data_IF_251047595554
#
_entry.id   IF_251047595554
#
_cell.length_a   1.000
_cell.length_b   1.000
_cell.length_c   1.000
_cell.angle_alpha   90.00
_cell.angle_beta   90.00
_cell.angle_gamma   90.00
#
_symmetry.space_group_name_H-M   'P 1'
#
loop_
_entity.id
_entity.type
_entity.pdbx_description
1 polymer ?
#
# COMPACT_ATOMS: atom_id res chain seq x y z
N UNK A 1 7.33 -15.69 -13.89
CA UNK A 1 6.54 -15.40 -12.65
C UNK A 1 5.23 -15.26 -12.80
N UNK A 2 4.07 -15.76 -12.61
CA UNK A 2 2.75 -15.69 -13.43
C UNK A 2 1.98 -14.46 -12.56
N UNK A 3 1.85 -13.65 -12.09
CA UNK A 3 0.54 -13.55 -11.04
C UNK A 3 -0.99 -13.99 -11.62
N UNK A 4 -1.07 -14.98 -11.07
CA UNK A 4 -2.26 -15.35 -11.02
C UNK A 4 -3.47 -14.97 -10.50
N UNK A 5 -4.55 -14.26 -10.59
CA UNK A 5 -6.09 -13.51 -10.33
C UNK A 5 -6.61 -14.89 -10.31
N UNK A 6 -6.36 -15.27 -8.51
CA UNK A 6 -6.94 -17.06 -8.79
C UNK A 6 -8.28 -17.33 -8.60
N UNK A 7 -8.86 -18.45 -9.15
CA UNK A 7 -10.16 -19.16 -9.61
C UNK A 7 -10.24 -19.45 -7.94
N UNK A 8 -11.30 -19.39 -7.64
CA UNK A 8 -12.22 -19.86 -6.94
C UNK A 8 -13.95 -19.95 -6.89
N UNK A 9 -14.33 -20.66 -7.70
CA UNK A 9 -15.96 -20.58 -7.45
C UNK A 9 -16.84 -20.68 -6.31
N UNK A 10 -15.99 -21.11 -5.43
CA UNK A 10 -16.88 -21.19 -3.91
C UNK A 10 -16.81 -20.92 -2.54
N UNK A 11 -15.91 -19.66 -2.97
CA UNK A 11 -15.73 -18.62 -1.88
C UNK A 11 -16.28 -16.88 -2.14
N UNK A 12 -17.15 -16.50 -1.93
CA UNK A 12 -18.04 -15.29 -2.17
C UNK A 12 -17.31 -14.48 -1.14
N UNK A 13 -16.20 -13.82 -2.02
CA UNK A 13 -16.01 -12.27 -1.21
C UNK A 13 -16.76 -11.17 -1.79
N UNK A 14 -17.95 -11.12 -1.02
CA UNK A 14 -19.28 -10.51 -1.42
C UNK A 14 -19.29 -9.07 -2.86
N UNK A 15 -20.13 -9.92 -3.90
CA UNK A 15 -20.39 -9.12 -5.23
C UNK A 15 -21.03 -7.88 -4.91
N UNK A 16 -20.82 -6.92 -4.11
CA UNK A 16 -21.49 -5.47 -4.65
C UNK A 16 -20.50 -4.99 -4.69
N UNK A 17 -19.91 -4.01 -5.92
CA UNK A 17 -19.98 -3.11 -6.78
C UNK A 17 -19.16 -3.58 -8.01
N UNK A 18 -19.21 -3.90 -9.21
CA UNK A 18 -19.00 -2.79 -10.18
C UNK A 18 -19.48 -3.03 -11.97
N UNK A 19 -19.62 -2.00 -12.86
CA UNK A 19 -20.18 -2.79 -14.24
C UNK A 19 -19.01 -3.59 -14.93
N UNK A 20 -19.24 -4.16 -15.25
CA UNK A 20 -19.39 -4.80 -16.76
C UNK A 20 -19.11 -6.09 -16.60
N UNK A 21 -19.83 -7.33 -17.34
CA UNK A 21 -19.52 -8.78 -17.11
C UNK A 21 -17.97 -9.04 -18.29
N UNK A 22 -16.94 -8.00 -19.22
CA UNK A 22 -15.91 -8.39 -19.44
C UNK A 22 -14.90 -8.91 -18.71
N UNK A 23 -14.81 -8.51 -17.32
CA UNK A 23 -13.73 -8.37 -16.39
C UNK A 23 -13.76 -9.79 -15.40
N UNK A 24 -14.33 -10.80 -16.10
CA UNK A 24 -14.30 -12.47 -15.44
C UNK A 24 -12.94 -13.34 -15.28
N UNK A 25 -12.16 -13.05 -16.85
CA UNK A 25 -11.27 -13.69 -16.93
C UNK A 25 -10.22 -14.11 -16.34
N UNK A 26 -9.79 -14.83 -15.61
CA UNK A 26 -8.59 -14.37 -14.81
C UNK A 26 -7.30 -14.59 -16.04
N UNK A 27 -6.69 -13.37 -15.67
CA UNK A 27 -5.24 -12.86 -16.64
C UNK A 27 -3.92 -13.77 -15.59
N UNK A 28 -3.00 -14.20 -16.91
CA UNK A 28 -2.09 -13.84 -15.89
C UNK A 28 -0.59 -13.03 -16.16
N UNK A 29 -0.26 -12.55 -15.61
CA UNK A 29 0.74 -10.95 -16.06
C UNK A 29 2.32 -11.75 -15.25
N UNK A 30 2.88 -10.96 -15.95
CA UNK A 30 4.65 -11.57 -15.60
C UNK A 30 4.97 -10.33 -14.22
N UNK A 31 5.34 -10.86 -13.14
CA UNK A 31 6.01 -10.54 -12.33
C UNK A 31 7.44 -11.00 -12.76
N UNK A 32 7.92 -9.28 -12.32
CA UNK A 32 9.98 -9.26 -12.86
C UNK A 32 10.89 -8.98 -11.89
N UNK A 33 11.04 -9.46 -11.15
CA UNK A 33 12.75 -9.16 -10.45
C UNK A 33 13.01 -7.91 -10.56
N UNK A 34 12.96 -7.23 -9.20
CA UNK A 34 13.17 -5.62 -9.40
C UNK A 34 14.77 -5.88 -8.69
N UNK A 35 15.33 -6.87 -8.33
CA UNK A 35 16.64 -6.89 -7.52
C UNK A 35 17.50 -6.81 -8.48
N UNK A 36 18.32 -6.86 -9.62
CA UNK A 36 18.97 -6.39 -10.49
C UNK A 36 19.54 -4.48 -10.80
N UNK A 37 18.00 -4.64 -10.51
CA UNK A 37 17.77 -2.94 -11.29
C UNK A 37 17.23 -2.03 -10.06
N UNK A 38 17.28 -2.19 -8.54
CA UNK A 38 16.13 -1.65 -7.46
C UNK A 38 16.50 -0.41 -7.19
N UNK A 39 17.94 0.03 -8.03
CA UNK A 39 17.88 1.63 -7.58
C UNK A 39 17.45 1.91 -9.01
N UNK A 40 17.76 1.90 -10.19
CA UNK A 40 16.43 2.64 -11.02
C UNK A 40 15.34 3.05 -10.96
N UNK A 41 14.67 2.60 -10.00
CA UNK A 41 13.35 2.70 -9.83
C UNK A 41 13.10 4.15 -8.88
N UNK A 42 12.12 4.87 -9.38
CA UNK A 42 11.75 6.12 -8.73
C UNK A 42 10.49 6.82 -8.22
N UNK A 43 10.09 7.12 -7.42
CA UNK A 43 9.08 7.56 -6.54
C UNK A 43 8.13 8.00 -8.04
N UNK A 44 8.68 9.72 -8.24
CA UNK A 44 8.03 10.37 -9.31
C UNK A 44 8.11 9.79 -10.47
N UNK A 45 8.85 8.60 -11.45
CA UNK A 45 8.20 8.18 -12.58
C UNK A 45 8.05 6.75 -12.53
N UNK A 46 7.70 5.82 -11.53
CA UNK A 46 7.63 4.49 -11.55
C UNK A 46 6.13 3.91 -10.36
N UNK A 47 6.24 5.60 -9.76
CA UNK A 47 5.38 5.18 -8.38
C UNK A 47 5.74 4.83 -7.18
N UNK A 48 6.86 3.87 -7.25
CA UNK A 48 7.71 3.32 -6.33
C UNK A 48 8.99 3.63 -6.16
N UNK A 49 10.24 2.94 -5.14
CA UNK A 49 11.43 2.98 -4.91
C UNK A 49 11.53 2.21 -3.93
N UNK A 50 13.11 1.47 -4.26
CA UNK A 50 13.85 0.84 -2.70
C UNK A 50 14.55 1.85 -2.11
N UNK A 51 14.41 1.85 -0.72
CA UNK A 51 14.97 2.66 0.19
C UNK A 51 16.00 1.98 1.36
N UNK A 52 17.04 2.05 1.82
CA UNK A 52 17.88 1.62 2.40
C UNK A 52 17.04 2.07 4.12
N UNK A 53 16.79 1.49 4.96
CA UNK A 53 16.58 1.38 6.23
C UNK A 53 17.25 0.53 7.09
N UNK A 54 18.18 0.80 7.91
CA UNK A 54 18.77 0.27 8.74
C UNK A 54 18.28 -0.87 9.87
N UNK A 55 18.60 -1.71 9.68
CA UNK A 55 17.76 -2.62 10.98
C UNK A 55 17.92 -1.98 12.37
N UNK A 56 16.88 -2.25 12.85
CA UNK A 56 17.38 -2.21 14.75
C UNK A 56 16.00 -2.61 15.79
N UNK A 57 16.64 -3.44 16.60
CA UNK A 57 16.00 -4.40 17.11
C UNK A 57 14.32 -3.07 17.90
N UNK A 58 13.20 -4.17 17.86
CA UNK A 58 12.19 -3.15 18.22
C UNK A 58 11.27 -4.40 19.16
N UNK A 59 10.56 -3.93 19.83
CA UNK A 59 9.11 -4.66 20.08
C UNK A 59 7.82 -4.52 19.43
N UNK A 60 7.92 -5.37 18.02
CA UNK A 60 6.78 -5.17 17.57
C UNK A 60 5.62 -6.17 17.78
N UNK A 61 5.35 -6.68 18.64
CA UNK A 61 4.38 -8.00 19.11
C UNK A 61 3.21 -7.31 19.72
N UNK A 62 3.19 -6.01 20.40
CA UNK A 62 2.16 -5.36 20.72
C UNK A 62 1.85 -4.42 20.49
N UNK A 63 3.15 -3.36 19.10
CA UNK A 63 2.45 -2.53 17.74
C UNK A 63 3.05 -0.99 18.61
N UNK A 64 3.23 -1.33 19.97
CA UNK A 64 3.32 0.28 20.99
C UNK A 64 4.95 0.72 20.06
N UNK A 65 5.75 0.13 20.28
CA UNK A 65 7.08 1.03 19.64
C UNK A 65 7.43 0.77 18.09
N UNK A 66 6.23 0.19 17.70
CA UNK A 66 5.73 0.77 15.97
C UNK A 66 5.39 2.32 15.90
N UNK A 67 4.53 2.65 16.62
CA UNK A 67 4.06 3.84 16.79
C UNK A 67 4.60 4.90 17.30
N UNK A 68 5.83 4.70 18.32
CA UNK A 68 6.58 5.45 19.06
C UNK A 68 8.25 6.06 18.40
N UNK A 69 8.99 4.79 18.33
CA UNK A 69 10.12 4.38 17.36
C UNK A 69 10.24 4.48 15.82
N UNK A 70 9.41 3.21 15.76
CA UNK A 70 9.66 2.97 14.08
C UNK A 70 8.90 4.53 13.14
N UNK A 71 7.98 4.56 13.73
CA UNK A 71 7.05 6.12 12.85
C UNK A 71 8.11 7.39 12.89
N UNK A 72 8.40 7.35 13.79
CA UNK A 72 9.74 8.63 13.84
C UNK A 72 11.14 8.24 13.01
N UNK A 73 11.06 7.29 13.17
CA UNK A 73 12.26 6.50 12.17
C UNK A 73 12.10 6.23 10.81
N UNK A 74 10.94 6.22 10.49
CA UNK A 74 10.66 6.77 8.65
C UNK A 74 10.25 7.94 8.59
N UNK A 75 9.86 8.77 9.63
CA UNK A 75 9.06 10.32 8.98
C UNK A 75 10.57 10.60 9.05
N UNK A 76 11.74 10.86 9.84
CA UNK A 76 12.70 11.31 9.43
C UNK A 76 13.60 10.47 8.10
N UNK A 77 13.65 9.45 8.16
CA UNK A 77 13.96 8.44 7.00
C UNK A 77 13.56 10.18 5.87
N UNK A 78 12.00 9.87 5.57
CA UNK A 78 11.31 10.50 4.72
C UNK A 78 11.78 11.71 4.07
N UNK A 79 12.09 12.74 5.58
CA UNK A 79 12.87 14.02 5.15
C UNK A 79 14.04 14.01 4.79
N UNK A 80 15.12 12.77 5.04
CA UNK A 80 16.29 12.94 4.40
C UNK A 80 15.88 12.60 3.03
N UNK A 81 15.37 11.55 2.68
CA UNK A 81 15.36 10.83 1.23
C UNK A 81 14.28 11.34 -0.24
N UNK A 82 13.83 11.73 0.59
CA UNK A 82 12.45 12.36 -0.27
C UNK A 82 12.04 13.33 -0.35
N UNK A 83 12.53 14.14 0.76
CA UNK A 83 12.41 15.62 0.97
C UNK A 83 11.35 16.36 1.14
N UNK A 84 10.73 15.33 1.91
CA UNK A 84 9.11 15.69 2.34
C UNK A 84 9.38 16.88 3.93
N UNK A 85 8.78 18.03 3.85
CA UNK A 85 8.73 18.77 5.23
C UNK A 85 8.24 18.51 6.55
N UNK A 86 6.87 17.88 5.75
CA UNK A 86 6.32 16.94 7.28
C UNK A 86 5.67 15.29 6.92
N UNK A 87 5.87 14.69 7.59
CA UNK A 87 5.34 13.19 7.09
C UNK A 87 4.73 12.72 8.81
N UNK A 88 3.73 12.46 9.02
CA UNK A 88 3.01 11.69 9.42
C UNK A 88 2.54 10.40 9.60
N UNK A 89 3.21 9.13 10.49
CA UNK A 89 2.93 8.06 9.59
C UNK A 89 1.51 7.81 10.88
N UNK A 90 1.03 6.64 9.91
CA UNK A 90 -0.37 6.07 10.61
C UNK A 90 -0.85 4.47 9.79
N UNK A 91 -1.60 3.99 10.70
CA UNK A 91 -2.36 2.71 10.52
C UNK A 91 -1.52 1.68 10.00
N UNK A 92 -0.54 1.16 11.11
CA UNK A 92 -0.04 0.19 10.47
C UNK A 92 -0.75 -1.22 10.71
N UNK A 93 -0.33 -1.95 9.51
CA UNK A 93 -0.67 -3.61 9.16
C UNK A 93 0.43 -4.33 9.27
N UNK A 94 0.06 -5.02 10.62
CA UNK A 94 0.88 -6.63 10.47
C UNK A 94 0.24 -7.27 10.16
N UNK A 95 1.52 -8.25 9.85
CA UNK A 95 0.90 -9.12 9.08
C UNK A 95 1.70 -10.49 9.29
N UNK A 96 1.20 -11.13 10.44
CA UNK A 96 1.69 -12.70 11.23
C UNK A 96 0.69 -13.50 10.59
N UNK A 97 0.86 -14.81 10.08
CA UNK A 97 -0.19 -16.00 10.53
C UNK A 97 0.47 -17.12 12.14
N UNK A 98 0.13 -16.50 12.98
CA UNK A 98 -0.13 -17.45 13.85
C UNK A 98 -0.93 -16.82 14.68
N UNK A 99 -2.38 -17.44 14.68
CA UNK A 99 -3.71 -17.14 15.40
C UNK A 99 -3.20 -17.87 17.15
N UNK A 100 -1.95 -17.85 17.53
CA UNK A 100 -2.40 -17.88 19.01
C UNK A 100 -2.52 -17.07 19.76
N UNK A 101 -3.61 -16.71 20.18
CA UNK A 101 -4.12 -16.28 21.79
C UNK A 101 -4.33 -15.16 21.60
N UNK A 102 -3.81 -13.67 21.17
CA UNK A 102 -4.02 -12.67 21.11
C UNK A 102 -4.37 -12.18 19.80
N UNK A 103 -5.13 -11.68 19.61
CA UNK A 103 -4.98 -10.88 17.65
C UNK A 103 -4.06 -9.26 18.23
N UNK A 104 -3.27 -9.65 17.63
CA UNK A 104 -2.75 -7.66 17.38
C UNK A 104 -3.59 -6.87 16.57
N UNK A 105 -4.35 -5.67 17.19
CA UNK A 105 -5.13 -5.20 16.18
C UNK A 105 -4.48 -4.27 14.53
N UNK A 106 -5.67 -4.72 13.93
CA UNK A 106 -4.81 -4.54 12.44
C UNK A 106 -4.42 -5.94 11.71
N UNK A 107 -4.45 -7.16 11.86
CA UNK A 107 -3.78 -8.34 11.60
C UNK A 107 -4.29 -8.93 10.56
N UNK A 108 -3.80 -8.78 8.92
CA UNK A 108 -5.14 -8.92 8.14
C UNK A 108 -3.94 -9.60 7.23
N UNK A 109 -4.79 -10.66 6.28
CA UNK A 109 -4.10 -11.91 5.43
C UNK A 109 -4.02 -10.66 4.03
N UNK A 110 -2.87 -11.29 3.31
CA UNK A 110 -2.38 -10.86 2.33
C UNK A 110 -3.26 -10.92 0.88
N UNK A 111 -3.61 -9.90 0.30
CA UNK A 111 -4.49 -9.24 -0.68
C UNK A 111 -4.10 -9.62 -2.15
N UNK A 112 -4.45 -10.98 -2.61
CA UNK A 112 -4.14 -11.19 -4.05
C UNK A 112 -4.61 -10.30 -5.21
N UNK A 113 -5.55 -9.21 -4.73
CA UNK A 113 -5.97 -8.81 -6.31
C UNK A 113 -5.12 -7.39 -6.02
N UNK A 114 -4.57 -6.88 -7.39
CA UNK A 114 -3.87 -5.47 -7.53
C UNK A 114 -5.24 -4.63 -7.29
N UNK A 115 -4.99 -3.73 -6.12
CA UNK A 115 -5.59 -2.41 -5.58
C UNK A 115 -4.31 -1.14 -5.22
N UNK A 116 -5.22 -0.47 -5.13
CA UNK A 116 -4.90 0.89 -4.12
C UNK A 116 -5.72 1.12 -3.16
N UNK A 117 -5.17 1.43 -2.01
CA UNK A 117 -5.79 1.87 -0.67
C UNK A 117 -6.84 3.32 -0.96
N UNK A 118 -6.14 3.98 -1.64
CA UNK A 118 -7.18 5.07 -1.88
C UNK A 118 -7.59 5.64 -3.43
N UNK A 119 -8.76 6.34 -3.27
CA UNK A 119 -9.33 7.16 -4.88
C UNK A 119 -8.27 8.49 -4.29
N UNK A 120 -8.82 9.23 -5.36
CA UNK A 120 -8.59 10.28 -5.19
C UNK A 120 -9.09 10.84 -4.05
N UNK A 121 -10.63 11.10 -4.23
CA UNK A 121 -11.51 11.45 -3.14
C UNK A 121 -11.30 11.23 -1.50
N UNK A 122 -10.52 9.73 -1.68
CA UNK A 122 -10.43 8.99 0.14
C UNK A 122 -9.22 9.27 0.82
N UNK A 123 -8.57 9.76 -0.29
CA UNK A 123 -6.89 10.39 -0.36
C UNK A 123 -7.31 11.93 -0.11
N UNK A 124 -8.30 13.05 -0.71
CA UNK A 124 -8.08 14.32 -0.29
C UNK A 124 -8.94 14.52 1.09
N UNK A 125 -9.78 13.75 0.98
CA UNK A 125 -11.27 13.62 1.99
C UNK A 125 -11.06 13.12 3.33
N UNK A 126 -10.87 11.96 3.31
CA UNK A 126 -11.41 10.34 4.03
C UNK A 126 -9.76 10.09 4.60
N UNK A 127 -8.25 10.18 4.23
CA UNK A 127 -7.41 9.75 4.47
C UNK A 127 -7.63 9.16 6.26
N UNK A 128 -7.99 10.53 6.78
CA UNK A 128 -8.07 10.32 8.37
C UNK A 128 -8.94 9.37 8.87
N UNK A 129 -10.07 8.90 8.19
CA UNK A 129 -10.76 7.98 8.68
C UNK A 129 -10.16 6.37 8.79
N UNK A 130 -8.66 6.43 8.65
CA UNK A 130 -7.87 5.27 8.78
C UNK A 130 -7.35 5.65 10.42
N UNK A 131 -7.44 6.49 11.20
CA UNK A 131 -7.05 6.52 12.67
C UNK A 131 -7.89 5.60 13.66
N UNK A 132 -9.21 5.03 13.38
CA UNK A 132 -9.99 4.14 14.14
C UNK A 132 -11.06 3.93 13.67
N UNK A 133 -11.13 2.43 14.34
CA UNK A 133 -12.51 1.63 13.60
C UNK A 133 -13.99 2.91 13.57
N UNK A 134 -13.99 3.40 14.57
CA UNK A 134 -15.31 4.61 14.35
C UNK A 134 -15.62 5.87 14.11
N UNK A 135 -13.85 5.95 13.17
CA UNK A 135 -14.12 6.97 12.08
C UNK A 135 -14.50 8.39 12.86
N UNK A 136 -13.66 8.36 13.68
CA UNK A 136 -13.99 10.08 14.81
C UNK A 136 -12.46 10.80 14.40
N UNK A 137 -13.02 11.96 14.03
CA UNK A 137 -12.18 13.00 13.72
C UNK A 137 -11.73 13.44 15.01
N UNK A 138 -11.79 13.18 16.44
CA UNK A 138 -11.45 13.61 17.51
C UNK A 138 -10.25 12.51 17.86
N UNK A 139 -9.95 11.52 17.32
CA UNK A 139 -8.43 10.72 17.20
C UNK A 139 -7.47 11.35 16.07
N UNK A 140 -7.75 12.54 15.42
CA UNK A 140 -6.90 12.91 14.39
C UNK A 140 -5.75 14.03 15.37
N UNK A 141 -4.34 13.87 15.58
CA UNK A 141 -3.82 14.99 16.28
C UNK A 141 -4.30 16.27 15.75
N UNK A 142 -4.29 16.80 16.31
CA UNK A 142 -4.29 18.34 16.63
C UNK A 142 -3.78 19.22 15.60
N UNK A 143 -2.47 18.96 15.88
CA UNK A 143 -1.14 19.54 15.12
C UNK A 143 -1.20 19.47 13.80
N UNK A 144 -1.96 18.57 13.06
CA UNK A 144 -2.11 18.22 11.35
C UNK A 144 -2.57 19.52 10.91
N UNK A 145 -3.35 20.48 11.43
CA UNK A 145 -3.83 21.79 11.50
C UNK A 145 -2.78 22.60 11.11
N UNK A 146 -2.07 22.53 12.24
CA UNK A 146 -1.12 23.85 12.67
C UNK A 146 0.28 23.56 11.29
N UNK A 147 -0.20 22.61 10.95
CA UNK A 147 1.06 22.07 9.53
C UNK A 147 0.63 22.31 8.61
N UNK A 148 -0.54 22.66 8.19
CA UNK A 148 -1.14 23.31 7.34
C UNK A 148 -2.50 21.99 6.55
N UNK A 149 -2.42 20.74 6.86
CA UNK A 149 -3.23 20.46 6.65
C UNK A 149 -4.96 20.17 7.30
N UNK A 150 -5.48 20.64 5.97
CA UNK A 150 -7.28 20.62 6.19
C UNK A 150 -7.58 19.13 5.89
N UNK A 151 -8.01 18.10 7.23
CA UNK A 151 -8.94 16.86 7.27
C UNK A 151 -9.93 17.05 6.46
N UNK A 152 -10.52 17.95 6.10
CA UNK A 152 -11.85 17.83 5.48
C UNK A 152 -11.49 18.27 3.48
N UNK A 153 -10.15 18.52 3.74
CA UNK A 153 -9.80 18.57 1.96
C UNK A 153 -8.28 19.38 1.88
N UNK A 154 -7.66 17.73 2.18
CA UNK A 154 -6.12 18.03 1.72
C UNK A 154 -5.56 18.58 0.80
N UNK A 155 -6.33 18.98 -0.47
CA UNK A 155 -5.72 19.68 -1.73
C UNK A 155 -6.11 20.77 -1.25
N UNK A 156 -6.13 21.57 0.19
CA UNK A 156 -5.40 22.69 0.48
C UNK A 156 -3.92 22.93 0.77
N UNK A 157 -2.93 21.93 1.30
CA UNK A 157 -1.57 22.02 1.23
C UNK A 157 -1.45 22.39 0.21
N UNK A 158 0.02 22.67 -0.31
CA UNK A 158 0.50 23.40 -1.22
C UNK A 158 0.83 22.11 -2.17
N UNK A 159 1.52 20.50 -1.61
CA UNK A 159 1.55 19.52 -2.23
C UNK A 159 1.76 18.61 -0.81
N UNK A 160 0.67 17.68 -1.14
CA UNK A 160 0.59 16.32 -0.31
C UNK A 160 0.64 15.11 -1.02
N UNK A 161 1.29 14.34 -0.17
CA UNK A 161 1.29 12.26 -0.85
C UNK A 161 0.44 11.64 0.60
N UNK A 162 0.28 10.41 -0.16
CA UNK A 162 0.13 9.31 0.82
C UNK A 162 1.26 8.08 0.32
N UNK A 163 1.70 8.08 1.23
CA UNK A 163 3.17 6.90 0.91
C UNK A 163 2.66 5.80 1.72
N UNK A 164 2.50 4.32 1.33
CA UNK A 164 2.91 3.05 1.47
C UNK A 164 3.91 2.75 1.79
N UNK A 165 4.50 2.09 2.96
CA UNK A 165 6.19 1.70 3.11
C UNK A 165 6.03 0.33 3.90
N UNK A 166 6.27 -0.52 3.23
CA UNK A 166 6.33 -1.78 3.12
C UNK A 166 7.56 -2.45 3.53
N UNK A 167 7.78 -3.27 4.59
CA UNK A 167 8.81 -4.21 4.94
C UNK A 167 8.72 -5.78 5.40
N UNK A 168 9.43 -6.27 4.95
CA UNK A 168 9.20 -8.15 6.21
C UNK A 168 9.97 -7.17 7.46
N UNK A 169 9.56 -8.39 8.55
CA UNK A 169 9.82 -8.47 10.04
C UNK A 169 10.68 -8.75 10.37
N UNK A 170 10.73 -9.60 10.43
CA UNK A 170 12.21 -11.18 11.20
C UNK A 170 12.83 -11.99 10.02
N UNK A 171 12.14 -11.94 8.89
CA UNK A 171 13.25 -13.02 7.74
C UNK A 171 12.68 -12.20 6.53
N UNK A 172 13.29 -12.63 5.66
CA UNK A 172 13.09 -12.56 3.97
C UNK A 172 12.14 -12.72 3.92
N UNK A 173 10.85 -12.37 2.54
CA UNK A 173 9.92 -12.99 2.47
C UNK A 173 9.91 -13.94 1.24
N UNK A 174 9.23 -14.98 1.51
CA UNK A 174 9.69 -16.37 0.48
C UNK A 174 8.21 -16.68 0.11
N UNK A 175 7.33 -16.39 0.43
CA UNK A 175 6.19 -16.99 0.39
C UNK A 175 5.09 -15.24 0.39
N UNK A 176 4.11 -15.57 -0.77
CA UNK A 176 3.11 -14.28 -0.86
C UNK A 176 3.80 -12.99 -1.23
N UNK A 177 4.73 -12.44 -1.66
CA UNK A 177 5.78 -10.99 -1.82
C UNK A 177 4.81 -10.33 -2.29
N UNK A 178 5.08 -8.91 -1.43
CA UNK A 178 4.71 -7.50 -2.48
C UNK A 178 4.74 -7.38 -3.65
N UNK A 179 3.95 -6.98 -4.87
CA UNK A 179 3.87 -6.57 -6.38
C UNK A 179 3.98 -5.17 -6.07
N UNK A 180 4.40 -4.74 -7.23
CA UNK A 180 3.95 -3.37 -7.60
C UNK A 180 3.93 -3.16 -8.50
N UNK A 181 3.09 -1.99 -9.42
CA UNK A 181 3.33 -1.68 -10.57
C UNK A 181 3.73 -0.51 -10.83
N UNK A 182 4.74 -0.37 -11.99
CA UNK A 182 4.78 0.73 -12.59
C UNK A 182 3.64 1.93 -13.18
N UNK A 183 3.85 2.65 -12.88
CA UNK A 183 2.75 3.48 -13.15
C UNK A 183 2.82 3.91 -14.71
N UNK A 184 3.52 4.16 -15.36
CA UNK A 184 3.90 4.56 -16.89
C UNK A 184 3.17 2.84 -17.89
N UNK A 185 3.01 2.38 -17.14
CA UNK A 185 2.75 1.47 -17.60
C UNK A 185 1.08 0.56 -17.65
N UNK A 186 0.42 1.43 -16.41
CA UNK A 186 -0.61 0.77 -16.12
C UNK A 186 -2.01 2.26 -16.64
N UNK A 187 -2.57 2.14 -18.14
CA UNK A 187 -3.72 3.08 -18.47
C UNK A 187 -4.23 3.69 -17.21
N UNK A 188 -4.78 4.42 -17.79
CA UNK A 188 -5.98 5.52 -16.83
C UNK A 188 -7.43 4.74 -16.62
N UNK A 189 -7.76 4.45 -17.57
CA UNK A 189 -9.04 3.56 -17.95
C UNK A 189 -9.00 1.77 -17.04
N UNK A 190 -8.31 1.54 -16.77
CA UNK A 190 -7.57 0.65 -15.61
C UNK A 190 -8.04 0.15 -14.35
N UNK A 191 -7.76 1.60 -13.93
CA UNK A 191 -8.05 2.38 -12.64
C UNK A 191 -9.89 2.29 -12.34
N UNK A 192 -10.15 1.56 -11.81
CA UNK A 192 -11.69 1.35 -11.51
C UNK A 192 -11.78 1.56 -9.57
N UNK A 193 -12.36 2.94 -9.54
CA UNK A 193 -13.27 3.41 -8.59
C UNK A 193 -14.20 2.71 -7.80
N UNK A 194 -13.99 2.06 -6.60
CA UNK A 194 -15.16 1.27 -5.69
C UNK A 194 -15.64 2.15 -4.60
N UNK A 195 -16.68 2.42 -4.93
CA UNK A 195 -16.94 3.37 -3.35
C UNK A 195 -17.82 1.79 -2.49
N UNK A 196 -17.53 1.49 -1.36
CA UNK A 196 -17.82 0.96 -0.60
C UNK A 196 -19.01 1.55 0.00
N UNK A 197 -20.48 0.93 0.50
CA UNK A 197 -21.48 1.31 1.06
C UNK A 197 -21.21 2.69 1.59
N UNK A 198 -22.47 3.88 1.55
CA UNK A 198 -22.02 5.20 2.31
C UNK A 198 -21.54 4.63 3.55
N UNK A 199 -20.13 4.89 4.15
CA UNK A 199 -20.57 5.86 5.66
C UNK A 199 -20.96 6.56 6.28
N UNK A 200 -21.05 7.07 7.99
CA UNK A 200 -22.08 8.03 8.22
C UNK A 200 -21.31 9.41 7.87
N UNK A 201 -19.84 8.98 8.02
CA UNK A 201 -18.92 10.75 7.97
C UNK A 201 -18.31 10.78 6.71
N UNK A 202 -18.21 9.47 6.32
CA UNK A 202 -17.46 10.08 4.53
C UNK A 202 -17.95 8.42 3.54
N UNK A 203 -17.92 8.89 2.06
CA UNK A 203 -17.93 8.20 1.78
C UNK A 203 -16.77 7.61 0.86
N UNK A 204 -15.99 5.92 1.30
CA UNK A 204 -15.26 5.69 1.00
C UNK A 204 -14.38 5.50 0.01
N UNK A 205 -13.69 5.61 -0.71
CA UNK A 205 -13.35 5.08 -2.27
C UNK A 205 -11.93 4.11 -1.86
N UNK A 206 -11.68 3.67 -2.63
CA UNK A 206 -10.52 2.35 -2.69
C UNK A 206 -10.66 1.94 -4.31
N UNK A 207 -9.44 1.90 -5.21
CA UNK A 207 -9.58 1.22 -6.61
C UNK A 207 -8.60 -0.04 -6.93
N UNK A 208 -9.85 -0.94 -7.87
CA UNK A 208 -8.76 -2.21 -7.97
C UNK A 208 -8.05 -1.64 -9.43
N UNK A 209 -7.54 -2.51 -9.92
CA UNK A 209 -6.98 -2.67 -11.19
C UNK A 209 -7.49 -3.98 -11.94
N UNK A 210 -8.11 -3.34 -13.14
CA UNK A 210 -7.98 -4.32 -14.67
C UNK A 210 -7.30 -4.62 -14.66
N UNK A 211 -7.21 -6.29 -15.37
CA UNK A 211 -5.93 -6.78 -16.12
C UNK A 211 -5.25 -6.18 -17.36
N UNK A 212 -6.03 -4.94 -17.77
CA UNK A 212 -5.75 -4.12 -18.98
C UNK A 212 -6.14 -4.88 -20.07
N UNK A 213 -6.37 -4.65 -21.62
CA UNK A 213 -6.79 -5.41 -22.71
C UNK A 213 -5.17 -6.10 -22.87
N UNK A 214 -5.97 -7.59 -23.98
CA UNK A 214 -4.62 -8.20 -23.87
C UNK A 214 -3.21 -7.83 -24.75
N UNK A 215 -2.90 -6.49 -24.94
CA UNK A 215 -2.10 -6.26 -25.80
C UNK A 215 -1.33 -4.98 -24.74
N UNK A 216 -1.88 -4.52 -23.29
CA UNK A 216 -1.53 -4.01 -22.03
C UNK A 216 -0.57 -4.80 -21.69
N UNK A 217 0.67 -4.75 -21.09
CA UNK A 217 1.47 -5.37 -20.72
C UNK A 217 1.55 -4.27 -19.44
N UNK A 218 0.85 -4.43 -17.96
CA UNK A 218 0.87 -3.66 -16.87
C UNK A 218 2.16 -4.46 -16.25
N UNK A 219 3.57 -3.58 -16.26
CA UNK A 219 4.83 -3.99 -15.49
C UNK A 219 4.83 -3.94 -14.50
N UNK A 220 4.62 -4.83 -13.58
CA UNK A 220 4.41 -5.62 -12.00
C UNK A 220 6.19 -6.27 -11.68
N UNK A 221 6.49 -6.04 -10.65
CA UNK A 221 7.65 -5.62 -10.12
C UNK A 221 7.82 -6.59 -8.26
N UNK A 222 8.70 -6.99 -8.19
CA UNK A 222 8.64 -7.61 -6.67
C UNK A 222 10.18 -7.45 -6.51
N UNK A 223 10.37 -7.36 -5.02
CA UNK A 223 11.74 -7.56 -4.90
C UNK A 223 12.38 -8.78 -4.02
N UNK A 224 12.91 -9.91 -5.11
CA UNK A 224 13.67 -11.48 -4.74
C UNK A 224 14.51 -10.84 -3.39
N UNK A 225 14.29 -11.87 -2.61
CA UNK A 225 15.21 -11.69 -0.91
C UNK A 225 14.94 -10.39 -0.19
N UNK A 226 13.68 -9.74 -0.48
CA UNK A 226 13.42 -8.48 0.32
C UNK A 226 13.78 -8.41 1.71
N UNK A 227 14.90 -7.95 2.02
CA UNK A 227 15.87 -7.96 3.55
C UNK A 227 15.24 -7.03 4.52
N UNK A 228 15.93 -7.06 5.41
CA UNK A 228 15.70 -6.41 6.71
C UNK A 228 15.87 -5.34 6.67
N UNK A 229 17.20 -4.51 5.56
CA UNK A 229 17.40 -3.34 5.51
C UNK A 229 16.65 -2.80 4.57
N UNK A 230 15.80 -3.05 3.75
CA UNK A 230 15.09 -2.56 2.82
C UNK A 230 13.55 -1.78 2.41
N UNK A 231 13.27 -1.07 2.55
CA UNK A 231 12.01 -0.27 2.59
C UNK A 231 11.48 -0.05 0.96
N UNK A 232 10.28 -0.92 0.87
CA UNK A 232 9.47 -0.71 -0.88
C UNK A 232 8.46 0.41 -0.40
N UNK A 233 9.02 1.68 -1.15
CA UNK A 233 8.38 2.90 -0.86
C UNK A 233 7.12 3.22 -2.34
N UNK A 234 5.91 3.05 -2.13
CA UNK A 234 5.09 3.47 -2.95
C UNK A 234 4.32 4.44 -2.97
N UNK A 235 3.35 5.28 -4.02
CA UNK A 235 2.57 5.99 -3.86
C UNK A 235 1.08 5.53 -3.59
N UNK A 236 -0.05 5.60 -2.90
CA UNK A 236 -1.23 5.25 -2.69
C UNK A 236 -1.56 6.63 -3.59
N UNK A 237 -1.47 7.79 -2.78
CA UNK A 237 -1.81 9.51 -3.53
C UNK A 237 -0.69 10.00 -3.55
N UNK A 238 -0.44 11.03 -4.77
CA UNK A 238 0.29 11.92 -4.93
C UNK A 238 -0.70 13.50 -5.32
N UNK A 239 -0.79 14.89 -5.07
CA UNK A 239 -1.66 15.77 -5.44
C UNK A 239 -1.17 16.11 -6.63
N UNK A 240 0.45 16.41 -6.38
CA UNK A 240 1.11 16.18 -7.59
C UNK A 240 1.20 15.10 -9.09
N UNK A 241 0.09 15.33 -9.96
CA UNK A 241 -0.34 14.25 -11.22
C UNK A 241 0.15 14.14 -12.57
N UNK A 242 1.38 15.43 -12.77
CA UNK A 242 1.96 15.40 -13.94
C UNK A 242 3.26 14.88 -13.97
N UNK A 243 3.45 13.75 -13.12
CA UNK A 243 4.33 12.82 -12.28
C UNK A 243 3.57 11.27 -11.90
N UNK A 244 3.99 10.20 -11.45
CA UNK A 244 3.57 9.16 -11.47
C UNK A 244 2.94 9.02 -10.10
N UNK A 245 1.83 9.38 -9.44
CA UNK A 245 0.67 9.94 -8.70
C UNK A 245 0.12 8.60 -7.80
N UNK A 246 0.46 7.50 -8.23
CA UNK A 246 -0.24 6.09 -7.36
C UNK A 246 0.45 4.80 -7.84
N UNK A 247 0.38 3.95 -6.95
CA UNK A 247 0.60 2.66 -7.41
C UNK A 247 0.39 1.75 -7.21
N UNK A 248 -0.44 0.84 -8.29
CA UNK A 248 -0.88 -0.67 -8.11
C UNK A 248 -0.14 -1.24 -7.14
N UNK A 249 -0.94 -2.42 -6.47
CA UNK A 249 0.09 -3.21 -5.47
C UNK A 249 -0.62 -4.57 -4.92
N UNK A 250 -0.13 -5.71 -4.56
CA UNK A 250 -0.73 -7.10 -4.57
C UNK A 250 0.03 -7.53 -3.86
N UNK A 251 -0.38 -8.81 -3.51
CA UNK A 251 0.46 -10.34 -3.09
C UNK A 251 0.37 -11.03 -3.90
N UNK A 252 1.25 -11.89 -4.75
CA UNK A 252 1.55 -13.02 -5.77
C UNK A 252 1.80 -14.06 -5.00
N UNK A 253 1.31 -15.34 -5.05
CA UNK A 253 2.04 -17.00 -5.41
C UNK A 253 3.44 -17.15 -6.17
N UNK A 254 4.55 -17.14 -5.36
CA UNK A 254 5.75 -17.98 -5.86
C UNK A 254 5.10 -19.31 -6.30
N UNK A 255 5.09 -20.03 -7.27
CA UNK A 255 5.00 -21.61 -7.06
C UNK A 255 6.21 -22.47 -6.61
N UNK A 256 5.85 -23.31 -6.00
CA UNK A 256 6.10 -23.95 -4.72
C UNK A 256 7.00 -23.67 -3.23
N UNK A 257 6.29 -22.40 -3.45
CA UNK A 257 6.60 -22.02 -2.19
C UNK A 257 5.05 -22.02 -0.83
N UNK A 258 4.04 -22.70 -1.36
CA UNK A 258 2.78 -22.95 -0.58
C UNK A 258 3.19 -23.48 0.73
N UNK A 259 4.52 -24.51 0.76
CA UNK A 259 4.47 -25.23 1.74
C UNK A 259 5.05 -24.53 2.69
N UNK A 260 5.99 -23.45 2.59
CA UNK A 260 6.75 -22.37 3.24
C UNK A 260 5.52 -21.68 4.00
N UNK A 261 5.93 -21.01 5.20
CA UNK A 261 5.52 -20.47 6.47
C UNK A 261 5.03 -19.04 5.48
N UNK A 262 3.55 -18.65 5.98
CA UNK A 262 3.29 -17.42 5.69
C UNK A 262 4.34 -16.02 5.89
N UNK A 263 4.41 -15.08 5.50
CA UNK A 263 4.74 -14.45 5.12
C UNK A 263 4.98 -13.27 6.58
N UNK A 264 5.63 -12.74 7.21
CA UNK A 264 5.49 -11.67 8.48
C UNK A 264 6.06 -10.19 7.71
N UNK A 265 5.03 -9.57 7.93
CA UNK A 265 5.68 -7.92 6.85
C UNK A 265 4.75 -6.77 7.78
N UNK A 266 5.22 -5.44 7.72
CA UNK A 266 4.72 -4.66 8.38
C UNK A 266 4.39 -3.46 7.28
N UNK A 267 3.52 -3.05 7.01
CA UNK A 267 3.23 -1.87 6.21
C UNK A 267 2.55 -0.85 6.94
N UNK A 268 3.08 0.54 6.81
CA UNK A 268 2.69 1.84 7.38
C UNK A 268 2.43 2.57 6.32
N UNK A 269 1.21 3.84 6.16
CA UNK A 269 1.17 4.90 5.69
C UNK A 269 1.62 6.20 5.89
N UNK A 270 2.25 7.30 5.32
CA UNK A 270 2.55 8.36 5.57
C UNK A 270 1.69 9.43 4.79
N UNK A 271 1.09 10.09 5.42
CA UNK A 271 0.82 11.55 4.81
C UNK A 271 1.93 12.76 5.21
N UNK A 272 2.07 13.08 4.25
CA UNK A 272 3.43 13.91 3.64
C UNK A 272 3.23 15.06 2.77
N UNK A 273 3.49 16.27 3.55
CA UNK A 273 3.57 17.71 2.80
C UNK A 273 5.39 18.00 2.73
N UNK A 274 5.28 18.61 1.30
CA UNK A 274 6.08 18.98 0.78
C UNK A 274 6.45 21.17 1.30
#
# INVERSE_FOLDING_TARGET
MEISYLKDPERVCSDEVVADASLRAPRTKLVRDMRPNQDDFKLDIHGFQVLHLPYRERNDKDGSEIQTKYYKEIEDLLKEKIGVKHAFCFAPVLRPLDLSDKPIPNTQKTIPRPHLDFGPKSASEGWWTWFTDDNLRAAVPEWLESIGVDLSDAEKAPRFSILGLWRPLYKPVERDPLCVSDFRTVPEEDYVILQPRKRKTYDGEWSVLKHGEPDVDHQWWYLSNHGLEELLVFKHHDSRMDKAWRCGHGAFAIPGTEHLPDRESLEIRAFCVY
#
